data_IF_321100336266
#
_entry.id   IF_321100336266
#
_cell.length_a   1.000
_cell.length_b   1.000
_cell.length_c   1.000
_cell.angle_alpha   90.00
_cell.angle_beta   90.00
_cell.angle_gamma   90.00
#
_symmetry.space_group_name_H-M   'P 1'
#
loop_
_entity.id
_entity.type
_entity.pdbx_description
1 polymer ?
#
# COMPACT_ATOMS: atom_id res chain seq x y z
N UNK A 1 19.95 -3.03 -18.35
CA UNK A 1 19.58 -1.65 -18.53
C UNK A 1 18.32 -1.00 -17.65
N UNK A 2 17.28 -1.96 -18.64
CA UNK A 2 15.89 -2.05 -17.98
C UNK A 2 15.54 -2.20 -16.61
N UNK A 3 16.17 -3.10 -15.73
CA UNK A 3 15.73 -3.81 -14.37
C UNK A 3 15.86 -2.89 -13.71
N UNK A 4 16.82 -2.11 -13.35
CA UNK A 4 17.87 -0.98 -12.56
C UNK A 4 16.38 0.01 -12.30
N UNK A 5 16.20 0.76 -13.69
CA UNK A 5 15.12 1.59 -13.81
C UNK A 5 14.04 1.30 -12.98
N UNK A 6 13.28 -0.16 -13.09
CA UNK A 6 12.28 -0.37 -12.84
C UNK A 6 11.91 -0.22 -11.60
N UNK A 7 13.05 -1.14 -11.15
CA UNK A 7 13.11 -0.78 -9.23
C UNK A 7 12.95 0.49 -8.67
N UNK A 8 13.78 1.38 -9.43
CA UNK A 8 13.60 2.84 -8.96
C UNK A 8 12.47 3.41 -9.49
N UNK A 9 12.03 3.42 -10.29
CA UNK A 9 10.24 3.85 -11.02
C UNK A 9 9.77 3.21 -9.86
N UNK A 10 9.63 1.99 -9.32
CA UNK A 10 8.58 1.28 -8.18
C UNK A 10 8.99 1.75 -6.45
N UNK A 11 10.55 2.36 -6.74
CA UNK A 11 10.86 2.60 -4.95
C UNK A 11 10.44 4.22 -5.22
N UNK A 12 10.31 4.84 -5.90
CA UNK A 12 9.98 6.48 -6.58
C UNK A 12 8.12 6.40 -6.24
N UNK A 13 7.94 5.39 -6.71
CA UNK A 13 6.26 4.95 -6.60
C UNK A 13 5.80 4.72 -5.07
N UNK A 14 6.75 3.95 -4.16
CA UNK A 14 6.05 3.61 -2.91
C UNK A 14 6.39 4.81 -2.50
N UNK A 15 7.54 5.63 -2.08
CA UNK A 15 8.41 6.79 -1.44
C UNK A 15 7.27 7.77 -1.65
N UNK A 16 6.46 7.91 -2.58
CA UNK A 16 5.56 8.79 -3.23
C UNK A 16 4.35 8.84 -2.13
N UNK A 17 4.41 7.56 -2.56
CA UNK A 17 2.59 7.24 -1.68
C UNK A 17 2.98 7.21 -0.25
N UNK A 18 4.06 6.55 0.12
CA UNK A 18 4.22 6.90 1.66
C UNK A 18 4.18 8.08 2.52
N UNK A 19 5.06 9.08 1.72
CA UNK A 19 4.99 10.40 1.83
C UNK A 19 3.26 11.35 2.09
N UNK A 20 3.24 10.87 0.95
CA UNK A 20 1.59 11.13 1.06
C UNK A 20 0.72 10.46 2.23
N UNK A 21 1.04 9.58 2.77
CA UNK A 21 0.27 8.65 3.68
C UNK A 21 1.16 9.25 5.18
N UNK A 22 2.45 9.60 5.45
CA UNK A 22 2.83 10.74 6.17
C UNK A 22 1.94 11.85 6.76
N UNK A 23 1.66 12.74 5.15
CA UNK A 23 0.89 13.72 5.26
C UNK A 23 -0.41 14.27 5.96
N UNK A 24 -0.93 12.91 5.25
CA UNK A 24 -2.52 12.45 5.66
C UNK A 24 -2.39 12.47 7.35
N UNK A 25 -1.27 11.16 7.80
CA UNK A 25 -1.40 11.14 9.36
C UNK A 25 -1.34 12.42 10.08
N UNK A 26 -0.23 13.37 9.83
CA UNK A 26 0.09 14.91 9.94
C UNK A 26 -1.16 15.70 10.50
N UNK A 27 -1.62 15.53 9.41
CA UNK A 27 -2.73 16.36 9.38
C UNK A 27 -4.46 15.99 10.05
N UNK A 28 -4.64 14.66 9.82
CA UNK A 28 -5.74 13.91 10.71
C UNK A 28 -5.21 14.40 12.39
N UNK A 29 -3.92 14.16 12.65
CA UNK A 29 -3.39 14.20 14.13
C UNK A 29 -3.55 15.68 14.23
N UNK A 30 -3.32 16.88 13.63
CA UNK A 30 -3.45 18.10 14.13
C UNK A 30 -4.74 18.33 14.07
N UNK A 31 -5.72 18.19 13.10
CA UNK A 31 -7.29 18.04 13.56
C UNK A 31 -7.39 17.21 14.93
N UNK A 32 -7.47 16.16 15.47
CA UNK A 32 -7.43 15.73 16.85
C UNK A 32 -7.12 16.39 17.46
N UNK A 33 -5.62 16.82 17.57
CA UNK A 33 -5.21 17.98 18.62
C UNK A 33 -6.04 19.34 18.77
N UNK A 34 -6.57 19.85 17.38
CA UNK A 34 -7.52 21.11 17.83
C UNK A 34 -8.88 20.83 18.20
N UNK A 35 -9.29 19.65 18.50
CA UNK A 35 -10.31 19.37 19.35
C UNK A 35 -9.66 18.82 20.40
N UNK A 36 -8.73 18.81 21.22
CA UNK A 36 -8.38 18.12 22.17
C UNK A 36 -9.09 19.08 23.57
N UNK A 37 -9.58 18.82 24.63
CA UNK A 37 -9.88 19.71 26.10
C UNK A 37 -11.38 19.95 25.45
N UNK A 38 -12.01 19.92 24.47
CA UNK A 38 -13.53 20.11 24.48
C UNK A 38 -14.50 19.10 23.99
N UNK A 39 -14.76 19.11 25.80
CA UNK A 39 -16.12 18.36 25.56
C UNK A 39 -17.50 18.95 25.10
N UNK A 40 -17.75 20.09 24.93
CA UNK A 40 -19.05 20.32 23.95
C UNK A 40 -18.45 21.29 23.30
N UNK A 41 -18.80 21.24 21.84
CA UNK A 41 -18.01 22.13 20.95
C UNK A 41 -18.97 23.61 20.79
N UNK A 42 -18.49 24.41 20.57
CA UNK A 42 -19.48 25.74 19.89
C UNK A 42 -20.05 25.23 18.20
N UNK A 43 -20.78 25.80 17.42
CA UNK A 43 -21.11 25.57 15.66
C UNK A 43 -19.86 25.94 15.37
N UNK A 44 -19.52 27.14 15.94
CA UNK A 44 -18.16 28.38 15.17
C UNK A 44 -16.90 27.41 15.19
N UNK A 45 -16.91 26.60 15.88
CA UNK A 45 -15.30 25.72 16.11
C UNK A 45 -16.09 24.38 15.20
N UNK A 46 -17.34 23.71 15.18
CA UNK A 46 -17.58 23.19 14.57
C UNK A 46 -17.34 23.47 13.35
N UNK A 47 -18.17 24.32 12.35
CA UNK A 47 -17.12 24.99 11.00
C UNK A 47 -16.27 25.01 10.86
N UNK A 48 -15.24 25.11 11.81
CA UNK A 48 -13.88 25.34 11.47
C UNK A 48 -13.43 23.84 11.49
N UNK A 49 -13.22 23.19 12.24
CA UNK A 49 -13.02 21.74 11.99
C UNK A 49 -13.80 21.15 10.86
N UNK A 50 -14.92 20.49 10.65
CA UNK A 50 -15.40 20.43 9.24
C UNK A 50 -14.92 21.03 7.94
N UNK A 51 -14.22 22.38 7.92
CA UNK A 51 -13.37 22.75 6.77
C UNK A 51 -12.48 22.54 6.75
N UNK A 52 -11.83 21.94 8.08
CA UNK A 52 -10.23 21.34 7.86
C UNK A 52 -10.28 19.72 8.01
N UNK A 53 -11.22 18.96 7.88
CA UNK A 53 -11.70 17.78 7.68
C UNK A 53 -12.22 18.18 6.14
N UNK A 54 -13.15 18.32 5.48
CA UNK A 54 -13.20 18.55 4.01
C UNK A 54 -11.71 18.71 2.96
N UNK A 55 -10.74 19.39 3.89
CA UNK A 55 -9.59 19.57 2.92
C UNK A 55 -8.97 18.84 3.03
N UNK A 56 -8.66 18.28 4.37
CA UNK A 56 -7.48 16.75 4.50
C UNK A 56 -8.21 15.49 3.65
N UNK A 57 -9.54 15.18 3.12
CA UNK A 57 -10.53 14.46 2.70
C UNK A 57 -10.16 14.76 1.20
N UNK A 58 -10.13 15.73 0.74
CA UNK A 58 -9.79 16.46 -0.46
C UNK A 58 -8.11 16.30 -1.23
N UNK A 59 -7.39 16.52 -0.35
CA UNK A 59 -5.96 15.85 -0.19
C UNK A 59 -5.64 14.29 -0.39
N UNK A 60 -6.63 13.71 0.48
CA UNK A 60 -6.16 12.18 0.57
C UNK A 60 -6.89 11.70 -1.09
N UNK A 61 -8.14 12.28 -1.09
CA UNK A 61 -8.29 11.63 -2.60
C UNK A 61 -7.65 12.07 -4.29
N UNK A 62 -6.96 13.54 -3.94
CA UNK A 62 -5.87 14.07 -4.52
C UNK A 62 -4.65 13.06 -4.75
N UNK A 63 -4.34 12.73 -3.47
CA UNK A 63 -3.56 11.77 -3.64
C UNK A 63 -3.64 10.43 -4.13
N UNK A 64 -4.72 9.43 -4.13
CA UNK A 64 -5.10 8.23 -4.18
C UNK A 64 -5.32 8.25 -5.84
N UNK A 65 -5.82 9.63 -6.73
CA UNK A 65 -6.00 9.42 -8.27
C UNK A 65 -4.50 9.91 -8.48
N UNK A 66 -3.66 10.62 -7.74
CA UNK A 66 -2.17 10.07 -8.40
C UNK A 66 -1.38 9.17 -7.92
N UNK A 67 -1.75 8.39 -7.30
CA UNK A 67 -0.79 7.25 -7.06
C UNK A 67 -1.66 6.27 -7.55
N UNK A 68 -2.55 6.35 -8.36
CA UNK A 68 -3.59 5.74 -9.59
C UNK A 68 -2.74 5.87 -10.64
N UNK A 69 -3.00 6.96 -11.13
CA UNK A 69 -2.38 7.48 -12.11
C UNK A 69 -0.62 7.00 -12.44
N UNK A 70 0.26 6.98 -11.60
CA UNK A 70 1.69 6.24 -11.60
C UNK A 70 1.49 5.21 -11.64
N UNK A 71 0.20 4.21 -11.19
CA UNK A 71 0.15 2.45 -10.77
C UNK A 71 0.06 2.27 -12.20
N UNK A 72 -0.92 3.10 -13.05
CA UNK A 72 -1.52 2.57 -14.30
C UNK A 72 -0.24 3.22 -15.15
N UNK A 73 0.80 4.07 -15.11
CA UNK A 73 1.31 4.57 -16.49
C UNK A 73 2.81 4.02 -16.34
N UNK A 74 3.01 3.82 -14.86
CA UNK A 74 4.27 3.18 -14.82
C UNK A 74 4.58 1.72 -14.20
N UNK A 75 3.81 1.24 -13.89
CA UNK A 75 3.43 0.36 -13.03
C UNK A 75 2.52 -0.85 -13.87
N UNK A 76 1.92 -0.56 -14.88
CA UNK A 76 0.79 -1.60 -15.70
C UNK A 76 1.55 -2.46 -16.66
N UNK A 77 3.15 -1.06 -16.81
CA UNK A 77 3.31 -1.97 -18.01
C UNK A 77 4.90 -2.87 -17.52
N UNK A 78 4.66 -2.79 -16.13
CA UNK A 78 5.52 -3.74 -15.61
C UNK A 78 4.83 -4.90 -15.14
N UNK A 79 3.82 -4.62 -14.61
CA UNK A 79 3.12 -6.07 -14.63
C UNK A 79 2.88 -6.88 -15.46
N UNK A 80 2.56 -6.44 -16.68
CA UNK A 80 2.34 -7.38 -17.65
C UNK A 80 4.32 -7.75 -18.55
N UNK A 81 5.20 -6.75 -18.11
CA UNK A 81 6.45 -7.13 -18.26
C UNK A 81 7.10 -8.40 -16.88
N UNK A 82 6.39 -8.59 -16.04
CA UNK A 82 7.29 -9.27 -15.44
C UNK A 82 6.37 -10.49 -15.65
N UNK A 83 4.85 -10.79 -15.97
CA UNK A 83 4.51 -11.52 -16.46
C UNK A 83 5.07 -12.04 -17.35
N UNK A 84 5.32 -11.50 -18.77
CA UNK A 84 5.45 -12.08 -19.75
C UNK A 84 6.50 -12.71 -19.61
N UNK A 85 7.74 -12.08 -19.25
CA UNK A 85 9.10 -12.94 -18.82
C UNK A 85 8.69 -14.45 -18.03
N UNK A 86 7.52 -14.31 -17.61
CA UNK A 86 7.24 -15.82 -17.07
C UNK A 86 6.48 -17.05 -18.06
N UNK A 87 6.24 -16.07 -19.13
CA UNK A 87 5.83 -17.52 -20.32
C UNK A 87 6.36 -17.78 -21.63
N UNK A 88 7.62 -16.66 -21.58
CA UNK A 88 8.66 -17.28 -22.76
C UNK A 88 9.90 -18.05 -22.09
N UNK A 89 10.23 -18.41 -20.96
CA UNK A 89 11.27 -19.01 -20.19
C UNK A 89 10.63 -20.65 -19.62
N UNK A 90 9.21 -20.47 -20.17
CA UNK A 90 8.50 -22.26 -20.00
C UNK A 90 9.61 -23.08 -20.34
N UNK A 91 10.36 -23.21 -20.89
CA UNK A 91 11.62 -23.97 -21.30
C UNK A 91 12.51 -24.47 -20.78
N UNK A 92 12.72 -23.94 -19.59
CA UNK A 92 13.90 -24.25 -18.46
C UNK A 92 13.47 -25.55 -17.54
N UNK A 93 14.18 -26.68 -18.25
CA UNK A 93 13.92 -27.52 -17.14
C UNK A 93 15.27 -27.60 -16.01
N UNK A 94 15.40 -26.61 -15.80
CA UNK A 94 16.49 -26.38 -14.74
C UNK A 94 16.54 -25.33 -13.47
N UNK A 95 15.75 -26.19 -12.73
CA UNK A 95 15.63 -25.17 -11.47
C UNK A 95 17.00 -26.06 -10.87
N UNK A 96 17.96 -26.43 -11.27
CA UNK A 96 19.38 -26.81 -11.05
C UNK A 96 20.47 -25.72 -10.43
N UNK A 97 21.07 -26.03 -9.30
CA UNK A 97 22.40 -24.65 -9.17
C UNK A 97 21.60 -23.22 -9.31
N UNK A 98 22.36 -22.29 -9.50
CA UNK A 98 22.84 -20.94 -9.04
C UNK A 98 21.49 -20.57 -9.75
N UNK A 99 21.36 -20.59 -10.81
CA UNK A 99 20.31 -19.61 -11.68
C UNK A 99 18.39 -20.41 -11.42
N UNK A 100 18.84 -21.23 -10.85
CA UNK A 100 17.55 -21.90 -10.04
C UNK A 100 16.81 -20.76 -8.93
N UNK A 101 18.29 -20.37 -8.28
CA UNK A 101 18.10 -19.39 -6.83
C UNK A 101 17.86 -17.99 -7.20
N UNK A 102 18.89 -17.75 -8.10
CA UNK A 102 18.71 -16.23 -8.97
C UNK A 102 16.99 -15.76 -9.30
N UNK A 103 16.47 -17.17 -9.86
CA UNK A 103 15.31 -16.68 -10.49
C UNK A 103 14.17 -16.76 -9.20
N UNK A 104 14.35 -17.71 -8.06
CA UNK A 104 13.47 -17.83 -7.00
C UNK A 104 13.33 -16.14 -6.21
N UNK A 105 14.74 -15.88 -6.34
CA UNK A 105 14.98 -14.75 -5.46
C UNK A 105 14.18 -13.93 -6.19
N UNK A 106 14.24 -13.70 -7.36
CA UNK A 106 13.51 -12.59 -8.42
C UNK A 106 12.20 -12.34 -7.94
N UNK A 107 11.37 -13.90 -8.31
CA UNK A 107 10.25 -13.74 -8.46
C UNK A 107 9.60 -13.56 -6.83
N UNK A 108 9.99 -14.05 -5.75
CA UNK A 108 10.04 -13.46 -4.15
C UNK A 108 9.76 -12.27 -4.06
N UNK A 109 11.14 -11.30 -4.68
CA UNK A 109 10.98 -9.70 -4.53
C UNK A 109 9.89 -9.08 -5.75
N UNK A 110 10.00 -9.79 -6.48
CA UNK A 110 8.77 -9.23 -7.49
C UNK A 110 7.39 -9.35 -7.13
N UNK A 111 7.30 -10.64 -6.53
CA UNK A 111 5.80 -10.49 -5.38
C UNK A 111 5.76 -10.02 -4.18
N UNK A 112 6.90 -9.62 -3.62
CA UNK A 112 6.76 -8.82 -2.42
C UNK A 112 6.16 -6.96 -2.84
N UNK A 113 7.14 -6.92 -3.85
CA UNK A 113 6.76 -5.38 -4.43
C UNK A 113 5.05 -5.10 -4.73
N UNK A 114 4.72 -6.33 -5.67
CA UNK A 114 3.93 -6.24 -6.22
C UNK A 114 2.45 -5.96 -5.31
N UNK A 115 2.72 -6.89 -3.44
CA UNK A 115 1.71 -7.05 -2.59
C UNK A 115 1.59 -5.53 -1.98
N UNK A 116 3.15 -4.95 -1.95
CA UNK A 116 3.15 -3.75 -0.91
C UNK A 116 2.92 -2.49 -1.83
N UNK A 117 2.59 -2.74 -2.87
CA UNK A 117 2.29 -1.74 -3.95
C UNK A 117 0.63 -1.31 -3.76
N UNK A 118 -0.03 -2.74 -4.32
CA UNK A 118 -1.12 -2.77 -4.01
C UNK A 118 -1.82 -2.38 -2.75
N UNK A 119 -0.72 -2.60 -1.43
CA UNK A 119 -1.14 -2.00 0.22
C UNK A 119 -1.12 -0.69 -0.03
N UNK A 120 -0.19 0.15 -0.64
CA UNK A 120 0.21 1.01 0.20
C UNK A 120 -0.03 2.37 -1.35
N UNK A 121 0.14 2.45 -2.89
CA UNK A 121 -0.05 3.44 -3.45
C UNK A 121 -1.88 3.40 -4.17
N UNK A 122 -2.54 2.69 -4.64
CA UNK A 122 -3.46 2.35 -5.24
C UNK A 122 -4.11 0.88 -5.42
N UNK A 123 -4.82 -0.17 -4.98
CA UNK A 123 -5.59 -1.69 -5.53
C UNK A 123 -6.63 -1.46 -6.43
N UNK A 124 -6.66 -1.29 -7.58
CA UNK A 124 -7.89 -1.31 -8.54
C UNK A 124 -8.53 -2.83 -8.48
N UNK A 125 -7.89 -3.92 -8.29
CA UNK A 125 -8.95 -5.08 -8.12
C UNK A 125 -7.74 -6.13 -7.97
N UNK A 126 -8.74 -7.89 -7.30
CA UNK A 126 -7.72 -8.54 -6.80
C UNK A 126 -7.02 -9.21 -8.16
N UNK A 127 -7.50 -8.82 -9.57
CA UNK A 127 -7.09 -9.15 -11.15
C UNK A 127 -5.57 -8.85 -11.20
N UNK A 128 -4.93 -8.02 -9.88
CA UNK A 128 -3.38 -7.85 -10.46
C UNK A 128 -2.66 -8.84 -9.85
N UNK A 129 -3.39 -9.66 -9.53
CA UNK A 129 -2.86 -11.18 -8.67
C UNK A 129 -3.37 -12.12 -9.58
N UNK A 130 -4.58 -12.06 -10.65
CA UNK A 130 -5.48 -12.73 -11.40
C UNK A 130 -4.86 -13.69 -12.54
N UNK A 131 -2.80 -13.69 -12.52
CA UNK A 131 -2.35 -14.70 -13.41
C UNK A 131 -1.77 -15.62 -13.25
N UNK A 132 -2.22 -16.65 -12.75
CA UNK A 132 -1.81 -18.03 -13.59
C UNK A 132 -2.76 -19.40 -12.80
N UNK A 133 -3.86 -19.38 -13.57
CA UNK A 133 -4.21 -21.02 -13.97
C UNK A 133 -3.04 -20.97 -15.03
N UNK A 134 -2.10 -22.15 -14.39
CA UNK A 134 -2.01 -22.90 -14.98
C UNK A 134 -2.52 -24.02 -15.67
N UNK A 135 -3.65 -23.83 -16.04
CA UNK A 135 -4.48 -24.31 -16.49
C UNK A 135 -3.57 -25.80 -18.15
N UNK A 136 -3.47 -26.57 -17.48
CA UNK A 136 -2.98 -27.73 -18.49
C UNK A 136 -1.56 -28.17 -18.23
N UNK A 137 -0.90 -27.61 -17.07
CA UNK A 137 0.34 -28.76 -16.71
C UNK A 137 0.43 -29.00 -15.13
N UNK A 138 -0.12 -30.10 -14.46
CA UNK A 138 0.19 -30.43 -13.16
C UNK A 138 1.32 -31.05 -12.92
N UNK A 139 2.42 -30.24 -13.96
CA UNK A 139 3.82 -31.26 -13.86
C UNK A 139 5.39 -30.30 -14.26
N UNK A 140 4.80 -28.90 -13.76
CA UNK A 140 5.71 -27.71 -13.23
C UNK A 140 5.71 -27.18 -11.76
N UNK A 141 6.98 -27.21 -11.01
CA UNK A 141 7.71 -26.58 -10.15
C UNK A 141 7.37 -26.53 -8.88
N UNK A 142 8.66 -26.53 -8.17
CA UNK A 142 9.61 -26.64 -6.90
C UNK A 142 8.13 -26.48 -5.80
N UNK A 143 8.58 -27.38 -4.77
CA UNK A 143 7.57 -26.66 -3.52
C UNK A 143 7.22 -25.21 -2.78
N UNK A 144 8.15 -24.37 -3.63
CA UNK A 144 8.43 -22.96 -3.21
C UNK A 144 7.63 -22.16 -4.22
N UNK A 145 7.20 -22.58 -5.53
CA UNK A 145 6.30 -22.31 -6.10
C UNK A 145 4.80 -22.47 -6.07
N UNK A 146 4.35 -23.26 -5.43
CA UNK A 146 2.96 -23.73 -4.74
C UNK A 146 3.07 -22.78 -3.87
N UNK A 147 4.04 -22.76 -2.79
CA UNK A 147 3.63 -21.53 -1.71
C UNK A 147 3.70 -20.23 -1.93
N UNK A 148 4.31 -20.02 -3.34
CA UNK A 148 3.96 -18.38 -3.90
C UNK A 148 2.48 -18.74 -4.20
N UNK A 149 1.97 -19.36 -5.15
CA UNK A 149 0.72 -19.24 -5.64
C UNK A 149 -0.25 -19.07 -4.42
N UNK A 150 0.01 -19.64 -3.58
CA UNK A 150 -0.79 -20.00 -2.23
C UNK A 150 -1.19 -18.56 -1.97
N UNK A 151 0.32 -17.73 -1.63
CA UNK A 151 0.47 -16.73 -1.35
C UNK A 151 -0.36 -15.31 -1.63
N UNK A 152 -0.04 -15.62 -3.33
CA UNK A 152 -1.34 -14.46 -4.25
C UNK A 152 -2.72 -15.32 -4.13
N UNK A 153 -3.06 -16.15 -4.54
CA UNK A 153 -4.58 -16.44 -3.97
C UNK A 153 -4.93 -15.60 -2.54
N UNK A 154 -4.03 -15.65 -1.03
CA UNK A 154 -4.90 -15.49 0.07
C UNK A 154 -4.93 -13.79 0.02
N UNK A 155 -4.10 -12.75 -1.16
CA UNK A 155 -3.94 -11.41 -1.14
C UNK A 155 -5.16 -11.47 -1.78
N UNK A 156 -5.02 -11.69 -3.11
CA UNK A 156 -6.60 -11.63 -4.17
C UNK A 156 -7.39 -12.07 -3.12
N UNK A 157 -7.69 -12.87 -2.65
CA UNK A 157 -9.41 -13.58 -1.97
C UNK A 157 -9.04 -12.00 -0.46
N UNK A 158 -8.01 -11.05 0.21
CA UNK A 158 -8.22 -10.73 1.22
C UNK A 158 -8.47 -9.69 0.25
N UNK A 159 -8.05 -8.83 -0.85
CA UNK A 159 -8.52 -7.67 -1.98
C UNK A 159 -10.11 -7.96 -1.97
N UNK A 160 -10.66 -9.49 -1.98
CA UNK A 160 -12.16 -8.87 -2.61
C UNK A 160 -13.39 -9.15 -1.80
N UNK A 161 -12.59 -10.11 -0.25
CA UNK A 161 -13.48 -10.08 0.95
C UNK A 161 -13.56 -8.29 1.56
N UNK A 162 -12.50 -7.69 1.70
CA UNK A 162 -12.40 -6.71 1.92
C UNK A 162 -13.62 -5.69 1.20
N UNK A 163 -14.75 -5.26 1.31
CA UNK A 163 -15.57 -4.93 0.86
C UNK A 163 -15.30 -3.18 0.45
N UNK A 164 -14.01 -3.08 0.41
CA UNK A 164 -13.34 -2.04 0.21
C UNK A 164 -13.11 -1.22 -1.26
N UNK A 165 -13.89 0.33 -1.56
CA UNK A 165 -13.94 0.44 -2.34
C UNK A 165 -12.17 0.90 -3.29
N UNK A 166 -12.27 0.49 -4.01
CA UNK A 166 -10.70 1.02 -5.22
C UNK A 166 -10.06 1.94 -4.56
N UNK A 167 -8.75 1.47 -3.84
CA UNK A 167 -7.98 2.72 -2.72
C UNK A 167 -6.41 1.91 -2.51
N UNK A 168 -5.96 2.90 -1.45
CA UNK A 168 -5.11 2.17 -0.22
C UNK A 168 -5.80 1.11 0.35
N UNK A 169 -4.90 -0.29 0.66
CA UNK A 169 -5.29 -1.03 1.29
C UNK A 169 -4.91 -0.66 2.52
N UNK A 170 -4.16 -0.15 3.22
CA UNK A 170 -3.41 -0.34 4.09
C UNK A 170 -4.40 -0.25 5.68
N UNK A 171 -4.57 -1.04 6.44
CA UNK A 171 -5.87 -1.24 7.18
C UNK A 171 -5.91 0.24 8.45
N UNK A 172 -4.71 0.57 8.54
CA UNK A 172 -4.33 1.70 9.88
C UNK A 172 -5.13 2.80 8.66
N UNK A 173 -4.78 3.21 7.59
CA UNK A 173 -5.09 3.81 7.21
C UNK A 173 -6.80 4.24 6.66
N UNK A 174 -7.37 3.37 6.42
CA UNK A 174 -8.64 2.98 6.08
C UNK A 174 -9.55 3.18 7.67
N UNK A 175 -9.26 2.96 8.73
CA UNK A 175 -9.18 2.58 10.26
C UNK A 175 -9.61 4.29 10.38
N UNK A 176 -8.55 5.01 9.84
CA UNK A 176 -8.38 6.44 10.07
C UNK A 176 -9.19 7.55 9.15
N UNK A 177 -9.17 6.92 7.93
CA UNK A 177 -10.13 7.53 7.36
C UNK A 177 -11.93 7.32 7.41
N UNK A 178 -12.31 5.88 7.96
CA UNK A 178 -13.53 5.92 8.77
C UNK A 178 -13.98 6.49 10.16
N UNK A 179 -12.78 6.70 10.88
CA UNK A 179 -12.84 7.24 12.26
C UNK A 179 -12.79 8.95 11.57
N UNK A 180 -12.26 9.87 11.32
CA UNK A 180 -12.32 10.88 10.31
C UNK A 180 -14.00 11.23 9.94
N UNK A 181 -14.49 10.34 8.95
CA UNK A 181 -15.66 10.39 8.80
C UNK A 181 -16.62 10.41 9.46
N UNK A 182 -16.54 9.05 10.78
CA UNK A 182 -17.24 9.36 11.71
C UNK A 182 -17.51 10.48 11.93
N UNK A 183 -16.60 11.35 12.48
CA UNK A 183 -16.12 12.73 13.44
C UNK A 183 -17.28 13.66 12.58
N UNK A 184 -17.23 13.71 10.89
CA UNK A 184 -17.58 14.32 10.26
C UNK A 184 -19.08 14.73 10.75
N UNK A 185 -19.73 13.44 10.39
CA UNK A 185 -20.81 13.29 10.38
C UNK A 185 -21.82 14.37 11.56
N UNK A 186 -20.84 13.81 13.07
CA UNK A 186 -21.27 13.99 14.32
C UNK A 186 -21.84 15.45 14.25
N UNK A 187 -19.72 16.02 13.78
CA UNK A 187 -19.88 17.36 14.04
C UNK A 187 -21.05 18.15 12.93
N UNK A 188 -21.61 17.39 11.30
CA UNK A 188 -22.69 18.02 11.27
C UNK A 188 -23.67 18.19 11.80
N UNK A 189 -23.71 17.00 12.53
CA UNK A 189 -25.12 17.05 13.18
C UNK A 189 -25.67 17.91 14.25
N UNK A 190 -24.29 18.05 14.87
CA UNK A 190 -24.41 19.30 15.70
C UNK A 190 -24.62 20.29 15.41
N UNK A 191 -24.25 20.68 14.06
CA UNK A 191 -24.66 21.97 12.97
C UNK A 191 -25.93 22.00 12.81
N UNK A 192 -26.40 20.98 12.32
CA UNK A 192 -28.08 21.12 11.85
C UNK A 192 -28.66 21.34 13.02
N UNK A 193 -28.88 20.40 13.85
CA UNK A 193 -29.53 19.85 15.28
C UNK A 193 -29.40 21.01 16.36
N UNK A 194 -28.41 21.74 16.80
CA UNK A 194 -27.92 22.80 17.58
C UNK A 194 -27.86 21.81 18.83
N UNK A 195 -27.98 21.05 19.06
CA UNK A 195 -27.68 19.40 19.96
C UNK A 195 -26.74 19.82 20.26
N UNK A 196 -26.39 19.10 21.83
CA UNK A 196 -25.03 19.28 22.29
C UNK A 196 -24.59 17.71 22.33
N UNK A 197 -23.79 17.10 21.34
CA UNK A 197 -23.59 15.56 21.50
C UNK A 197 -21.90 15.64 22.29
N UNK A 198 -21.36 14.67 22.79
CA UNK A 198 -20.38 14.31 23.63
C UNK A 198 -19.80 13.47 22.14
N UNK A 199 -18.39 14.26 22.14
CA UNK A 199 -17.61 14.12 20.55
C UNK A 199 -16.48 13.57 21.21
N UNK A 200 -16.08 13.78 22.77
CA UNK A 200 -15.05 12.94 22.96
C UNK A 200 -14.08 11.62 23.27
N UNK A 201 -15.78 10.29 23.05
CA UNK A 201 -15.04 9.23 22.56
C UNK A 201 -14.92 9.15 20.70
N UNK A 202 -15.37 10.00 20.12
CA UNK A 202 -15.17 10.30 18.60
C UNK A 202 -13.15 10.37 18.37
N UNK A 203 -13.01 12.15 18.95
CA UNK A 203 -11.84 12.26 19.30
C UNK A 203 -10.91 11.41 19.65
N UNK A 204 -11.40 10.56 20.72
CA UNK A 204 -10.34 9.81 21.23
C UNK A 204 -9.96 8.57 19.95
N UNK A 205 -10.90 8.01 19.89
CA UNK A 205 -11.40 7.17 18.88
C UNK A 205 -10.07 7.40 17.18
N UNK A 206 -10.37 8.93 16.73
CA UNK A 206 -9.33 9.39 15.65
C UNK A 206 -8.06 9.78 15.99
N UNK A 207 -7.84 9.94 17.67
CA UNK A 207 -6.51 10.37 17.64
C UNK A 207 -5.90 8.68 17.88
N UNK A 208 -6.51 7.79 18.31
CA UNK A 208 -5.90 6.41 18.39
C UNK A 208 -5.57 6.07 16.81
N UNK A 209 -6.62 5.72 15.91
CA UNK A 209 -6.44 5.73 14.86
C UNK A 209 -5.05 5.93 14.04
N UNK A 210 -5.29 7.66 13.82
CA UNK A 210 -3.87 8.82 13.74
C UNK A 210 -3.18 8.01 13.71
N UNK A 211 -2.50 7.37 15.42
CA UNK A 211 -1.33 7.50 16.36
C UNK A 211 -0.40 5.57 15.53
N UNK A 212 -2.18 4.82 15.41
CA UNK A 212 -1.71 3.77 14.21
C UNK A 212 -0.95 4.00 13.11
N UNK A 213 -1.83 4.72 12.32
CA UNK A 213 -1.51 4.76 11.12
C UNK A 213 0.14 5.89 11.24
N UNK A 214 0.06 6.52 12.04
CA UNK A 214 1.36 7.08 12.14
C UNK A 214 2.54 6.08 12.24
N UNK A 215 2.17 5.57 13.05
CA UNK A 215 3.22 4.04 13.86
C UNK A 215 3.26 3.33 12.62
N UNK A 216 2.96 2.73 11.78
CA UNK A 216 2.30 1.88 10.40
C UNK A 216 3.00 2.59 9.66
N UNK A 217 2.70 4.12 9.26
CA UNK A 217 3.68 4.71 8.21
C UNK A 217 5.41 4.45 8.24
N UNK A 218 5.79 5.06 10.06
CA UNK A 218 6.91 5.22 9.75
C UNK A 218 7.58 3.49 10.16
N UNK A 219 6.89 2.34 10.50
CA UNK A 219 7.45 1.00 10.24
C UNK A 219 7.50 0.90 8.39
N UNK A 220 6.50 1.29 8.07
CA UNK A 220 6.62 0.90 6.29
C UNK A 220 7.95 1.76 5.84
N UNK A 221 7.98 2.64 6.24
CA UNK A 221 9.31 3.45 5.87
C UNK A 221 10.78 2.64 5.89
N UNK A 222 10.76 1.96 7.10
CA UNK A 222 11.78 1.45 7.41
C UNK A 222 11.85 0.62 6.44
N UNK A 223 10.90 -1.02 6.66
CA UNK A 223 10.88 -2.13 5.81
C UNK A 223 11.12 -1.37 4.30
N UNK A 224 10.58 -0.47 4.14
CA UNK A 224 10.83 -0.65 2.48
C UNK A 224 12.20 -0.06 1.95
N UNK A 225 12.96 0.82 2.96
CA UNK A 225 14.10 0.97 2.81
C UNK A 225 14.79 -0.16 2.72
N UNK A 226 15.35 -0.62 4.29
CA UNK A 226 15.54 -2.38 4.80
C UNK A 226 15.29 -3.24 3.09
N UNK A 227 14.72 -3.83 2.75
CA UNK A 227 13.87 -3.93 1.55
C UNK A 227 14.96 -4.24 -0.21
N UNK A 228 15.06 -2.39 0.17
CA UNK A 228 15.22 -2.07 -1.27
C UNK A 228 16.88 -1.85 -1.17
N UNK A 229 17.58 -2.07 0.18
CA UNK A 229 18.84 -2.06 0.51
C UNK A 229 19.70 -3.49 0.46
N UNK A 230 18.54 -4.52 0.85
CA UNK A 230 18.60 -5.87 0.75
C UNK A 230 19.23 -5.96 -1.08
N UNK A 231 17.66 -5.69 -1.64
CA UNK A 231 17.70 -6.09 -3.36
C UNK A 231 19.31 -5.34 -3.59
N UNK A 232 20.07 -3.91 -3.40
CA UNK A 232 21.17 -3.38 -3.73
C UNK A 232 22.31 -4.47 -3.31
N UNK A 233 22.20 -4.92 -2.45
CA UNK A 233 23.11 -5.41 -1.62
C UNK A 233 23.63 -6.82 -2.17
N UNK A 234 22.54 -7.76 -2.70
CA UNK A 234 22.35 -8.72 -3.56
C UNK A 234 22.34 -8.70 -4.75
N UNK A 235 22.34 -7.59 -5.22
CA UNK A 235 23.03 -7.31 -6.90
C UNK A 235 24.14 -6.96 -6.88
N UNK A 236 24.90 -6.50 -6.10
CA UNK A 236 26.44 -6.12 -5.23
C UNK A 236 27.25 -7.25 -5.52
N UNK A 237 27.01 -8.11 -4.84
CA UNK A 237 27.68 -9.19 -4.10
C UNK A 237 27.46 -10.25 -5.69
N UNK A 238 26.14 -10.30 -6.33
CA UNK A 238 26.25 -11.08 -7.92
C UNK A 238 27.39 -10.45 -8.91
N UNK A 239 27.43 -9.45 -8.50
CA UNK A 239 28.52 -8.57 -9.74
C UNK A 239 30.04 -8.74 -8.88
N UNK A 240 29.99 -8.53 -8.09
CA UNK A 240 31.67 -9.33 -7.54
C UNK A 240 32.00 -10.52 -7.63
N UNK A 241 31.06 -11.62 -7.72
CA UNK A 241 31.17 -12.84 -8.03
C UNK A 241 31.51 -13.19 -9.51
N UNK A 242 30.61 -12.14 -10.11
CA UNK A 242 31.26 -11.89 -11.77
C UNK A 242 32.78 -11.49 -12.31
N UNK A 243 32.85 -10.78 -11.28
CA UNK A 243 33.78 -10.43 -11.39
C UNK A 243 35.30 -10.53 -11.31
N UNK A 244 35.15 -11.12 -10.18
CA UNK A 244 36.48 -12.14 -9.88
C UNK A 244 36.82 -13.07 -11.12
N UNK A 245 36.77 -13.00 -12.25
CA UNK A 245 37.37 -13.53 -13.24
C UNK A 245 38.90 -13.14 -14.07
#
# INVERSE_FOLDING_TARGET
MDESSRLWDICHVLKSSISGLENYSSAGSNIATSLDGFHHLNPEVSHQVIRAINICQREILGLEEENKSMVETRIQSLSQSLNQNISLESKLNEYKGFRGVLYAMRRVNSLLLMILLSGVSYCWSSSCFDHQECEGNLTCGSSFMVSMARLQQKVANEIDNSNVEPGILLHEFQEAKAAMEELKVELERMVVYEEEFDIQEKVEKLKSCFGLLKCGVENLIGKVDDFFDEIVEGRKKLLDMCSDK
#
